data_IF_802604978617
#
_entry.id   IF_802604978617
#
_cell.length_a   1.000
_cell.length_b   1.000
_cell.length_c   1.000
_cell.angle_alpha   90.00
_cell.angle_beta   90.00
_cell.angle_gamma   90.00
#
_symmetry.space_group_name_H-M   'P 1'
#
loop_
_entity.id
_entity.type
_entity.pdbx_description
1 polymer ?
#
# COMPACT_ATOMS: atom_id res chain seq x y z
N UNK A 1 -32.49 20.89 6.31
CA UNK A 1 -33.71 20.31 6.02
C UNK A 1 -32.74 18.58 6.08
N UNK A 2 -32.42 18.03 6.95
CA UNK A 2 -33.26 17.83 8.17
C UNK A 2 -32.35 17.78 9.35
N UNK A 3 -32.54 17.88 10.42
CA UNK A 3 -31.41 18.18 12.22
C UNK A 3 -32.09 16.84 12.91
N UNK A 4 -31.42 15.44 12.69
CA UNK A 4 -32.32 14.66 13.73
C UNK A 4 -30.47 13.74 13.53
N UNK A 5 -29.75 13.84 14.83
CA UNK A 5 -28.60 13.09 14.85
C UNK A 5 -28.83 12.02 14.42
N UNK A 6 -28.80 11.16 13.79
CA UNK A 6 -29.09 9.75 13.44
C UNK A 6 -28.06 9.35 14.37
N UNK A 7 -28.06 8.31 14.85
CA UNK A 7 -27.06 7.16 15.66
C UNK A 7 -26.49 6.54 14.55
N UNK A 8 -25.00 6.31 14.29
CA UNK A 8 -24.04 6.01 13.52
C UNK A 8 -24.32 4.21 13.65
N UNK A 9 -24.94 3.75 14.67
CA UNK A 9 -25.12 2.26 14.50
C UNK A 9 -26.69 2.35 14.07
N UNK A 10 -27.64 3.02 13.71
CA UNK A 10 -29.24 2.82 12.97
C UNK A 10 -28.67 3.54 11.41
N UNK A 11 -27.01 4.18 11.17
CA UNK A 11 -26.84 4.54 9.74
C UNK A 11 -26.53 2.91 8.96
N UNK A 12 -25.64 2.07 9.88
CA UNK A 12 -25.09 0.90 9.98
C UNK A 12 -26.23 -0.16 9.95
N UNK A 13 -27.37 -0.09 10.08
CA UNK A 13 -28.55 -1.35 10.03
C UNK A 13 -29.08 -0.56 9.11
N UNK A 14 -29.45 0.03 8.65
CA UNK A 14 -29.68 1.37 7.46
C UNK A 14 -29.20 0.28 6.14
N UNK A 15 -27.69 0.86 5.98
CA UNK A 15 -26.65 0.20 5.23
C UNK A 15 -26.92 -1.22 4.94
N UNK A 16 -26.77 -1.81 5.73
CA UNK A 16 -26.67 -3.65 5.75
C UNK A 16 -27.97 -3.90 5.74
N UNK A 17 -28.51 -3.79 6.03
CA UNK A 17 -30.73 -4.25 5.45
C UNK A 17 -30.42 -3.29 3.97
N UNK A 18 -29.99 -2.40 3.44
CA UNK A 18 -29.96 -1.86 2.55
C UNK A 18 -29.36 -2.94 1.79
N UNK A 19 -28.23 -3.18 1.44
CA UNK A 19 -27.03 -4.25 1.18
C UNK A 19 -27.37 -5.97 1.11
N UNK A 20 -28.36 -6.20 2.46
CA UNK A 20 -29.35 -7.67 2.32
C UNK A 20 -30.64 -7.64 0.99
N UNK A 21 -31.04 -6.50 1.01
CA UNK A 21 -32.39 -6.34 0.62
C UNK A 21 -31.68 -5.90 -0.96
N UNK A 22 -30.65 -5.05 -1.44
CA UNK A 22 -30.33 -4.77 -3.04
C UNK A 22 -29.71 -6.44 -3.19
N UNK A 23 -28.97 -7.09 -2.53
CA UNK A 23 -28.55 -8.66 -2.66
C UNK A 23 -29.41 -9.66 -2.74
N UNK A 24 -30.31 -9.59 -2.20
CA UNK A 24 -31.67 -9.83 -2.45
C UNK A 24 -32.67 -10.07 -3.52
N UNK A 25 -32.81 -8.59 -4.15
CA UNK A 25 -33.79 -8.22 -5.14
C UNK A 25 -32.60 -8.39 -6.51
N UNK A 26 -31.29 -8.35 -6.55
CA UNK A 26 -30.42 -8.43 -7.54
C UNK A 26 -30.26 -10.36 -7.64
N UNK A 27 -30.37 -11.02 -6.44
CA UNK A 27 -30.33 -12.25 -6.69
C UNK A 27 -32.07 -13.24 -7.18
N UNK A 28 -32.57 -12.13 -6.81
CA UNK A 28 -34.12 -12.63 -7.26
C UNK A 28 -34.34 -11.95 -9.05
N UNK A 29 -33.81 -10.75 -9.37
CA UNK A 29 -33.64 -10.91 -10.85
C UNK A 29 -32.83 -11.83 -11.76
N UNK A 30 -31.70 -11.90 -11.14
CA UNK A 30 -30.97 -12.57 -11.59
C UNK A 30 -31.41 -14.58 -11.96
N UNK A 31 -32.54 -14.66 -11.27
CA UNK A 31 -33.49 -16.17 -11.25
C UNK A 31 -34.39 -15.54 -12.53
N UNK A 32 -34.60 -14.30 -12.74
CA UNK A 32 -35.60 -14.44 -13.43
C UNK A 32 -35.56 -13.67 -15.01
N UNK A 33 -33.92 -13.25 -14.90
CA UNK A 33 -33.52 -13.32 -16.63
C UNK A 33 -32.77 -14.13 -16.73
N UNK A 34 -33.18 -15.82 -17.33
CA UNK A 34 -32.65 -16.29 -17.85
C UNK A 34 -32.37 -16.08 -19.47
N UNK A 35 -31.54 -15.36 -19.68
CA UNK A 35 -31.44 -15.15 -21.11
C UNK A 35 -30.72 -16.05 -22.08
N UNK A 36 -31.80 -16.66 -22.64
CA UNK A 36 -31.86 -17.59 -22.99
C UNK A 36 -31.50 -16.93 -24.32
N UNK A 37 -30.51 -17.00 -25.46
CA UNK A 37 -30.28 -16.74 -26.71
C UNK A 37 -30.62 -17.58 -27.51
N UNK A 38 -31.11 -17.41 -28.26
CA UNK A 38 -31.68 -18.68 -28.86
C UNK A 38 -30.60 -18.82 -30.09
N UNK A 39 -29.59 -19.09 -29.88
CA UNK A 39 -28.41 -19.76 -31.17
C UNK A 39 -27.90 -21.08 -31.15
N UNK A 40 -28.75 -21.77 -31.43
CA UNK A 40 -28.39 -23.19 -32.16
C UNK A 40 -27.16 -23.11 -32.98
N UNK A 41 -25.71 -23.33 -32.51
CA UNK A 41 -24.72 -23.57 -33.53
C UNK A 41 -24.52 -24.89 -33.76
N UNK A 42 -24.23 -25.19 -35.51
CA UNK A 42 -24.04 -26.07 -35.97
C UNK A 42 -23.14 -26.86 -35.11
N UNK A 43 -23.32 -28.42 -34.39
CA UNK A 43 -22.23 -28.93 -34.10
C UNK A 43 -21.59 -29.23 -35.72
N UNK A 44 -20.58 -28.47 -35.46
CA UNK A 44 -19.35 -28.91 -36.32
C UNK A 44 -18.44 -29.92 -35.49
N UNK A 45 -18.41 -31.43 -35.77
CA UNK A 45 -17.51 -32.53 -35.71
C UNK A 45 -16.03 -31.92 -36.15
N UNK A 46 -15.35 -31.16 -35.50
CA UNK A 46 -13.88 -30.88 -35.31
C UNK A 46 -13.50 -32.11 -35.11
N UNK A 47 -12.39 -32.61 -36.13
CA UNK A 47 -11.31 -34.09 -35.99
C UNK A 47 -10.86 -33.33 -34.63
N UNK A 48 -10.54 -34.41 -33.79
CA UNK A 48 -9.94 -34.54 -32.70
C UNK A 48 -7.66 -34.11 -33.00
N UNK A 49 -7.73 -33.06 -32.78
CA UNK A 49 -6.24 -32.77 -32.82
C UNK A 49 -6.06 -33.13 -31.44
N UNK A 50 -5.11 -34.59 -31.00
CA UNK A 50 -4.47 -34.12 -29.87
C UNK A 50 -3.62 -33.78 -29.50
N UNK A 51 -3.74 -32.33 -29.55
CA UNK A 51 -2.65 -31.78 -28.52
C UNK A 51 -2.51 -31.81 -27.31
N UNK A 52 -1.11 -32.20 -26.61
CA UNK A 52 -0.99 -31.90 -25.17
C UNK A 52 -0.77 -30.43 -24.99
N UNK A 53 -2.43 -30.04 -24.48
CA UNK A 53 -2.56 -28.46 -24.32
C UNK A 53 -2.38 -28.61 -22.39
N UNK A 54 -1.76 -28.02 -22.03
CA UNK A 54 -0.88 -27.33 -20.82
C UNK A 54 -2.00 -27.19 -20.05
N UNK A 55 -2.48 -27.94 -18.99
CA UNK A 55 -3.50 -27.71 -18.18
C UNK A 55 -3.59 -26.23 -17.94
N UNK A 56 -2.01 -25.53 -16.99
CA UNK A 56 -2.50 -24.19 -16.83
C UNK A 56 -2.62 -23.25 -18.10
N UNK A 57 -2.32 -23.21 -19.08
CA UNK A 57 -3.14 -22.38 -20.14
C UNK A 57 -4.68 -22.85 -20.75
N UNK A 58 -5.18 -23.91 -20.38
CA UNK A 58 -6.47 -24.05 -20.26
C UNK A 58 -7.26 -23.89 -19.08
N UNK A 59 -6.70 -23.61 -17.77
CA UNK A 59 -7.31 -23.23 -16.76
C UNK A 59 -7.05 -21.28 -16.86
N UNK A 60 -6.16 -20.69 -17.23
CA UNK A 60 -6.42 -20.02 -17.44
C UNK A 60 -6.46 -19.16 -18.52
N UNK A 61 -6.86 -19.57 -19.60
CA UNK A 61 -8.04 -19.23 -20.57
C UNK A 61 -9.67 -19.25 -19.88
N UNK A 62 -9.77 -20.42 -19.47
CA UNK A 62 -10.70 -20.49 -18.88
C UNK A 62 -11.52 -19.36 -17.99
N UNK A 63 -10.42 -18.54 -17.05
CA UNK A 63 -10.36 -17.56 -16.24
C UNK A 63 -10.38 -16.39 -16.32
N UNK A 64 -9.82 -16.48 -17.84
CA UNK A 64 -9.43 -14.93 -18.39
C UNK A 64 -10.91 -14.73 -19.09
N UNK A 65 -11.43 -15.79 -20.13
CA UNK A 65 -12.52 -15.27 -20.95
C UNK A 65 -13.63 -16.10 -20.41
N UNK A 66 -13.68 -17.52 -19.77
CA UNK A 66 -14.95 -17.58 -19.22
C UNK A 66 -15.54 -16.75 -17.90
N UNK A 67 -14.77 -16.86 -17.00
CA UNK A 67 -14.48 -16.15 -15.68
C UNK A 67 -14.76 -14.47 -16.19
N UNK A 68 -14.59 -13.69 -17.12
CA UNK A 68 -14.13 -12.98 -17.22
C UNK A 68 -13.04 -11.94 -16.87
N UNK A 69 -12.29 -12.57 -16.60
CA UNK A 69 -10.83 -12.04 -15.61
C UNK A 69 -10.17 -11.23 -16.10
N UNK A 70 -10.58 -10.86 -17.87
CA UNK A 70 -9.78 -9.96 -18.70
C UNK A 70 -10.45 -8.49 -18.08
N UNK A 71 -11.43 -8.42 -17.49
CA UNK A 71 -12.37 -7.63 -16.65
C UNK A 71 -11.91 -6.44 -15.59
N UNK A 72 -11.13 -7.56 -14.76
CA UNK A 72 -10.29 -7.27 -13.95
C UNK A 72 -8.97 -6.67 -13.93
N UNK A 73 -8.27 -7.16 -15.21
CA UNK A 73 -7.78 -6.72 -15.77
C UNK A 73 -7.33 -5.25 -16.04
N UNK A 74 -8.55 -5.17 -16.78
CA UNK A 74 -8.41 -3.76 -17.57
C UNK A 74 -8.64 -2.63 -16.75
N UNK A 75 -8.93 -3.14 -15.70
CA UNK A 75 -9.59 -2.47 -14.53
C UNK A 75 -8.60 -1.76 -13.53
N UNK A 76 -7.56 -2.74 -13.66
CA UNK A 76 -6.23 -3.00 -12.70
C UNK A 76 -5.31 -1.78 -13.75
N UNK A 77 -5.55 -1.91 -14.88
CA UNK A 77 -4.48 -1.36 -15.96
C UNK A 77 -5.10 0.16 -15.86
N UNK A 78 -6.33 0.46 -16.24
CA UNK A 78 -7.34 1.80 -15.58
C UNK A 78 -6.65 2.19 -14.66
N UNK A 79 -6.83 1.71 -13.13
CA UNK A 79 -6.46 2.18 -12.08
C UNK A 79 -4.63 2.28 -11.93
N UNK A 80 -4.11 1.79 -12.55
CA UNK A 80 -2.43 2.26 -12.55
C UNK A 80 -2.24 3.68 -13.35
N UNK A 81 -2.84 3.36 -14.57
CA UNK A 81 -2.88 4.77 -15.26
C UNK A 81 -3.52 5.64 -14.97
N UNK A 82 -4.45 5.84 -13.63
CA UNK A 82 -5.42 6.95 -13.25
C UNK A 82 -4.44 7.38 -11.98
N UNK A 83 -3.35 6.26 -11.34
CA UNK A 83 -2.90 6.78 -10.04
C UNK A 83 -1.50 6.94 -10.74
N UNK A 84 -0.43 7.06 -11.54
CA UNK A 84 0.67 7.20 -12.08
C UNK A 84 0.70 8.83 -12.11
N UNK A 85 1.34 9.26 -11.50
CA UNK A 85 1.68 10.31 -11.07
C UNK A 85 3.06 11.41 -12.40
N UNK A 86 2.63 12.07 -13.04
CA UNK A 86 3.52 12.81 -14.31
C UNK A 86 4.36 13.89 -13.58
N UNK A 87 3.92 14.78 -12.81
CA UNK A 87 4.29 15.97 -12.57
C UNK A 87 5.69 15.40 -11.22
N UNK A 88 7.37 15.75 -12.09
CA UNK A 88 8.28 16.05 -11.33
C UNK A 88 8.06 16.70 -9.97
N UNK A 89 8.49 16.37 -9.09
CA UNK A 89 8.73 17.08 -7.50
C UNK A 89 9.16 18.27 -8.12
N UNK A 90 8.80 19.62 -7.33
CA UNK A 90 9.12 21.03 -7.53
C UNK A 90 8.50 21.79 -6.34
N UNK A 91 9.84 22.22 -5.82
CA UNK A 91 9.63 22.50 -4.33
C UNK A 91 8.06 23.56 -4.23
N UNK A 92 7.10 23.51 -3.67
CA UNK A 92 5.52 24.38 -3.84
C UNK A 92 5.67 25.37 -2.82
N UNK A 93 6.43 25.43 -1.56
CA UNK A 93 6.50 26.57 -0.50
C UNK A 93 7.98 26.82 -0.86
N UNK A 94 8.33 28.42 0.00
CA UNK A 94 9.56 29.03 0.27
C UNK A 94 10.58 28.46 1.65
N UNK A 95 9.62 27.80 2.38
CA UNK A 95 10.42 26.77 3.06
C UNK A 95 10.77 25.69 2.35
N UNK A 96 10.39 24.80 1.43
CA UNK A 96 10.63 24.23 0.85
C UNK A 96 11.66 24.18 -0.28
N UNK A 97 11.68 25.45 -0.67
CA UNK A 97 12.79 25.68 -1.52
C UNK A 97 14.24 26.24 -0.93
N UNK A 98 13.87 26.80 0.49
CA UNK A 98 15.13 26.96 0.90
C UNK A 98 15.82 25.54 1.47
N UNK A 99 15.09 24.74 2.42
CA UNK A 99 15.43 23.62 2.55
C UNK A 99 16.06 22.53 1.15
N UNK A 100 15.62 22.71 0.63
CA UNK A 100 16.10 22.14 -1.03
C UNK A 100 17.54 22.74 -1.14
N UNK A 101 17.82 24.21 -1.57
CA UNK A 101 18.77 24.95 -1.14
C UNK A 101 20.15 23.95 -0.30
N UNK A 102 19.90 24.07 0.39
CA UNK A 102 20.82 23.43 1.39
C UNK A 102 20.87 22.41 1.52
N UNK A 103 19.85 21.30 1.12
CA UNK A 103 19.90 19.79 1.26
C UNK A 103 20.74 19.25 -0.21
N UNK A 104 20.92 20.09 -1.15
CA UNK A 104 21.76 19.89 -2.70
C UNK A 104 22.95 20.30 -1.98
N UNK A 105 23.51 20.97 -1.12
CA UNK A 105 24.65 21.47 -1.05
C UNK A 105 25.62 20.73 0.19
N UNK A 106 24.73 19.72 1.28
CA UNK A 106 25.11 18.42 2.15
C UNK A 106 24.82 17.44 1.10
N UNK A 107 23.78 17.25 0.56
CA UNK A 107 23.38 15.97 -0.16
C UNK A 107 24.42 14.48 0.22
N UNK A 108 23.97 13.70 0.66
CA UNK A 108 25.06 12.43 0.45
C UNK A 108 26.08 12.27 1.65
N UNK A 109 27.34 11.24 1.90
CA UNK A 109 27.95 11.16 2.70
C UNK A 109 28.31 12.27 3.66
N UNK A 110 28.48 11.89 5.25
CA UNK A 110 29.08 12.73 5.77
C UNK A 110 30.13 12.88 5.79
N UNK A 111 30.61 14.03 5.51
CA UNK A 111 32.09 14.79 5.78
C UNK A 111 32.47 15.69 6.46
N UNK A 112 33.86 16.31 6.78
CA UNK A 112 33.86 16.84 8.03
C UNK A 112 34.08 18.39 7.18
N UNK A 113 34.25 18.49 5.73
CA UNK A 113 33.75 19.80 5.14
C UNK A 113 32.07 20.39 5.17
N UNK A 114 32.02 19.20 5.56
CA UNK A 114 30.07 19.53 5.36
C UNK A 114 29.80 19.62 6.81
N UNK A 115 30.32 19.48 7.76
CA UNK A 115 30.25 19.78 8.89
C UNK A 115 30.89 21.28 9.35
N UNK A 116 32.03 21.39 8.74
CA UNK A 116 32.16 23.01 8.97
C UNK A 116 31.65 24.06 7.83
N UNK A 117 30.84 23.65 7.00
CA UNK A 117 29.73 24.05 6.00
C UNK A 117 28.41 24.52 7.08
N UNK A 118 27.87 23.53 7.72
CA UNK A 118 27.33 23.88 8.47
C UNK A 118 26.90 24.71 9.50
N UNK A 119 28.33 24.39 10.49
CA UNK A 119 28.59 25.35 11.77
C UNK A 119 28.74 27.09 11.25
N UNK A 120 29.36 27.19 10.39
CA UNK A 120 29.25 28.40 9.67
C UNK A 120 27.94 29.09 9.48
N UNK A 121 27.19 28.55 8.39
CA UNK A 121 25.74 29.12 8.84
C UNK A 121 24.69 29.36 9.81
N UNK A 122 24.77 28.05 10.60
CA UNK A 122 24.61 28.47 11.79
C UNK A 122 25.11 29.01 12.56
N UNK A 123 26.52 30.15 12.60
CA UNK A 123 27.05 31.25 13.24
C UNK A 123 26.12 32.72 12.28
N UNK A 124 26.27 32.07 10.96
CA UNK A 124 25.95 33.00 10.27
C UNK A 124 23.86 33.34 10.81
N UNK A 125 23.54 32.64 11.10
CA UNK A 125 22.48 32.70 11.75
C UNK A 125 22.04 33.40 13.21
N UNK A 126 22.89 33.14 14.16
CA UNK A 126 22.70 33.11 15.63
C UNK A 126 23.66 34.76 15.28
N UNK A 127 24.14 35.18 14.52
CA UNK A 127 24.46 36.80 14.38
C UNK A 127 23.74 37.65 13.75
N UNK A 128 22.39 37.22 12.75
CA UNK A 128 21.33 38.22 12.43
C UNK A 128 20.88 39.10 13.25
N UNK A 129 20.28 38.98 14.32
CA UNK A 129 19.80 39.25 15.60
C UNK A 129 20.70 40.72 16.28
N UNK A 130 22.17 39.82 16.08
CA UNK A 130 23.02 41.68 16.44
C UNK A 130 23.13 42.17 15.70
N UNK A 131 23.37 42.19 14.34
CA UNK A 131 22.76 42.91 12.91
C UNK A 131 22.20 43.43 12.72
N UNK A 132 20.77 43.56 13.14
CA UNK A 132 19.72 44.07 13.37
C UNK A 132 20.06 44.97 14.26
N UNK A 133 20.14 44.77 15.15
CA UNK A 133 20.07 45.61 16.29
C UNK A 133 21.44 46.44 16.15
N UNK A 134 22.73 46.32 15.57
CA UNK A 134 23.71 47.10 14.68
C UNK A 134 22.55 48.25 13.78
N UNK A 135 22.11 47.99 12.90
CA UNK A 135 21.70 48.87 12.09
C UNK A 135 20.30 49.56 12.50
N UNK A 136 19.57 49.36 13.48
CA UNK A 136 18.95 49.81 14.18
C UNK A 136 19.48 51.10 15.78
N UNK A 137 20.62 51.13 16.28
CA UNK A 137 21.40 51.54 16.39
C UNK A 137 22.06 52.57 15.61
N UNK A 138 22.49 52.36 14.56
CA UNK A 138 23.28 53.22 13.51
C UNK A 138 22.31 53.93 12.87
N UNK A 139 21.01 53.91 13.14
CA UNK A 139 20.32 54.87 12.12
C UNK A 139 19.76 55.99 13.08
N UNK A 140 19.34 54.95 14.01
CA UNK A 140 18.91 55.98 15.80
C UNK A 140 20.01 57.58 15.93
N UNK A 141 21.27 56.89 15.63
CA UNK A 141 22.57 57.74 15.99
C UNK A 141 22.43 58.70 14.56
N UNK A 142 21.99 58.70 13.63
CA UNK A 142 22.11 59.64 12.36
C UNK A 142 22.89 58.80 11.34
N UNK A 143 23.65 58.11 11.71
CA UNK A 143 25.00 57.44 10.64
C UNK A 143 24.55 56.89 9.61
N UNK A 144 23.56 56.43 9.58
CA UNK A 144 22.74 55.57 8.36
C UNK A 144 21.67 56.25 7.64
N UNK A 145 21.46 56.65 6.45
CA UNK A 145 20.62 57.20 5.33
C UNK A 145 19.44 56.27 6.20
N UNK A 146 18.16 56.85 5.53
CA UNK A 146 17.04 55.91 5.26
C UNK A 146 16.73 55.07 4.55
N UNK A 147 17.39 55.05 3.43
CA UNK A 147 17.63 54.09 1.93
C UNK A 147 18.18 53.39 2.33
N UNK A 148 19.77 53.32 2.83
CA UNK A 148 20.40 52.45 3.15
C UNK A 148 20.42 51.54 4.46
N UNK A 149 19.62 52.54 5.78
CA UNK A 149 18.74 51.00 6.39
C UNK A 149 18.02 50.34 5.96
N UNK A 150 16.52 50.63 5.59
CA UNK A 150 15.63 50.37 4.76
C UNK A 150 16.43 48.99 3.37
N UNK A 151 17.25 49.11 2.78
CA UNK A 151 18.04 48.18 2.09
C UNK A 151 19.11 46.83 2.83
N UNK A 152 19.41 47.28 3.64
CA UNK A 152 20.11 46.56 4.88
C UNK A 152 19.32 45.68 5.15
N UNK A 153 18.02 46.48 5.67
CA UNK A 153 17.12 45.59 6.61
C UNK A 153 16.52 44.22 5.60
N UNK A 154 16.07 45.36 4.36
CA UNK A 154 15.57 44.02 3.87
C UNK A 154 16.40 42.73 3.19
N UNK A 155 17.80 43.46 3.42
CA UNK A 155 18.84 41.75 3.18
C UNK A 155 18.62 40.61 4.15
N UNK A 156 19.07 41.71 4.76
CA UNK A 156 18.83 40.83 6.41
C UNK A 156 17.52 39.83 6.53
N UNK A 157 16.46 40.42 6.25
CA UNK A 157 15.29 39.88 6.16
C UNK A 157 14.96 38.68 5.02
N UNK A 158 15.52 39.11 4.23
CA UNK A 158 15.28 38.12 3.01
C UNK A 158 16.48 36.53 3.30
N UNK A 159 18.03 36.79 4.23
CA UNK A 159 18.76 35.91 4.93
C UNK A 159 17.68 35.15 5.57
N UNK A 160 16.88 35.77 6.32
CA UNK A 160 16.68 35.29 7.75
C UNK A 160 15.08 34.46 7.65
N UNK A 161 14.91 34.46 6.26
CA UNK A 161 13.93 33.55 5.91
C UNK A 161 14.21 32.28 5.71
N UNK A 162 15.44 31.95 5.39
CA UNK A 162 16.28 30.85 4.90
C UNK A 162 16.50 29.87 5.82
N UNK A 163 16.35 30.43 7.20
CA UNK A 163 17.18 29.96 8.37
C UNK A 163 15.77 29.46 8.50
N UNK A 164 14.53 29.22 8.59
CA UNK A 164 13.46 27.92 8.37
C UNK A 164 13.46 26.58 7.69
N UNK A 165 13.96 26.61 6.42
CA UNK A 165 14.92 25.38 5.74
C UNK A 165 15.66 24.77 6.31
N UNK A 166 17.12 25.75 7.11
CA UNK A 166 18.16 25.22 7.54
C UNK A 166 17.74 24.45 8.68
N UNK A 167 17.05 25.01 9.75
CA UNK A 167 16.95 24.30 10.97
C UNK A 167 16.06 22.65 10.72
N UNK A 168 15.70 22.55 9.66
CA UNK A 168 15.42 21.14 9.69
C UNK A 168 16.26 19.89 8.72
N UNK A 169 17.56 20.85 8.43
CA UNK A 169 18.30 20.13 8.10
C UNK A 169 19.24 19.90 9.41
N UNK A 170 19.92 21.17 9.97
CA UNK A 170 19.84 20.75 11.61
C UNK A 170 19.70 20.02 12.53
N UNK A 171 18.39 20.06 12.60
CA UNK A 171 17.72 18.49 12.79
C UNK A 171 18.05 17.22 12.14
N UNK A 172 18.05 17.09 11.41
CA UNK A 172 19.03 15.58 10.68
C UNK A 172 20.42 15.90 10.99
N UNK A 173 21.18 16.43 11.20
CA UNK A 173 22.37 16.30 11.39
C UNK A 173 22.95 15.94 13.01
N UNK A 174 22.26 16.75 13.47
CA UNK A 174 22.26 16.34 15.16
C UNK A 174 21.99 14.85 15.46
N UNK A 175 21.25 14.03 14.57
CA UNK A 175 20.90 12.87 14.73
C UNK A 175 21.88 12.04 14.35
N UNK A 176 22.51 12.44 13.18
CA UNK A 176 23.50 11.88 12.24
C UNK A 176 24.41 12.05 13.43
N UNK A 177 24.84 12.65 14.13
CA UNK A 177 26.30 13.06 15.18
C UNK A 177 25.74 11.91 16.07
N UNK A 178 24.45 11.64 16.66
CA UNK A 178 24.19 10.82 17.82
C UNK A 178 24.78 9.04 17.04
N UNK A 179 24.13 9.12 15.51
CA UNK A 179 24.38 7.76 14.97
C UNK A 179 25.83 7.21 14.57
N UNK A 180 26.45 8.52 14.47
CA UNK A 180 28.06 8.47 14.27
C UNK A 180 28.79 7.64 15.67
N UNK A 181 28.46 8.39 16.60
CA UNK A 181 28.80 8.41 18.06
C UNK A 181 28.65 6.01 18.51
N UNK A 182 27.47 5.82 17.34
CA UNK A 182 27.51 4.34 17.94
C UNK A 182 27.95 4.09 16.79
N UNK A 183 28.97 4.21 16.17
CA UNK A 183 29.59 3.58 14.78
C UNK A 183 29.23 3.94 13.46
N UNK A 184 27.92 4.38 13.50
CA UNK A 184 27.04 4.24 11.95
C UNK A 184 26.95 5.37 11.21
N UNK A 185 27.90 4.95 10.18
CA UNK A 185 28.12 6.15 8.79
C UNK A 185 26.61 6.39 8.56
N UNK A 186 25.76 7.45 9.42
CA UNK A 186 24.83 8.19 8.94
C UNK A 186 24.71 9.19 6.93
N UNK A 187 23.96 9.14 6.73
CA UNK A 187 23.56 9.82 5.69
C UNK A 187 22.31 10.96 5.47
N UNK A 188 22.82 12.17 4.80
CA UNK A 188 21.51 13.24 5.05
C UNK A 188 20.58 12.44 3.77
N UNK A 189 19.21 12.52 4.09
CA UNK A 189 18.09 11.89 2.92
C UNK A 189 17.24 12.94 2.92
N UNK A 190 16.52 13.04 1.84
CA UNK A 190 15.42 14.32 1.39
C UNK A 190 14.31 13.62 2.32
N UNK A 191 13.96 15.21 2.97
CA UNK A 191 12.45 14.62 3.60
C UNK A 191 11.19 14.04 2.95
N UNK A 192 11.17 14.75 2.03
CA UNK A 192 9.91 14.06 0.73
C UNK A 192 10.33 12.69 0.00
N UNK A 193 10.97 12.27 -0.22
CA UNK A 193 11.26 11.29 -0.78
C UNK A 193 11.66 10.17 0.63
N UNK A 194 11.99 10.22 2.11
CA UNK A 194 11.73 9.16 2.67
C UNK A 194 10.22 9.59 3.02
N UNK A 195 9.43 10.52 3.22
CA UNK A 195 7.69 10.72 3.47
C UNK A 195 7.31 10.16 2.84
N UNK A 196 7.80 10.08 1.20
CA UNK A 196 7.44 9.63 -0.02
C UNK A 196 7.13 7.58 -0.18
N UNK A 197 8.31 7.51 0.72
CA UNK A 197 8.67 6.09 1.12
C UNK A 197 7.71 5.68 1.74
N UNK A 198 7.89 5.95 3.19
CA UNK A 198 7.46 5.51 4.49
C UNK A 198 5.81 5.68 4.50
N UNK A 199 4.71 6.64 4.17
CA UNK A 199 4.07 7.30 4.86
C UNK A 199 3.35 8.03 3.64
N UNK A 200 2.33 6.94 3.23
CA UNK A 200 1.21 7.70 2.00
C UNK A 200 0.27 6.49 3.10
N UNK A 201 -0.54 6.52 4.18
CA UNK A 201 -1.00 5.57 4.70
C UNK A 201 -2.70 6.24 3.58
N UNK A 202 -3.25 6.86 3.77
CA UNK A 202 -4.58 7.10 3.12
C UNK A 202 -4.69 6.19 1.53
N UNK A 203 -3.69 6.17 1.18
CA UNK A 203 -3.49 6.44 -0.52
C UNK A 203 -3.17 4.49 -0.07
N UNK A 204 -2.26 4.61 0.50
CA UNK A 204 -1.99 2.62 1.02
C UNK A 204 -3.23 2.08 0.60
N UNK A 205 -4.44 2.53 1.98
CA UNK A 205 -5.30 1.69 2.06
C UNK A 205 -6.76 1.76 0.68
N UNK A 206 -6.33 2.90 -0.33
CA UNK A 206 -7.10 2.86 -1.44
C UNK A 206 -6.55 1.85 -2.54
N UNK A 207 -5.32 1.98 -2.48
CA UNK A 207 -4.92 0.68 -3.02
C UNK A 207 -5.14 -1.00 -2.71
N UNK A 208 -5.40 -1.09 -1.80
CA UNK A 208 -5.15 -2.17 -0.53
C UNK A 208 -7.00 -2.65 -1.09
N UNK A 209 -7.97 -1.99 -0.79
CA UNK A 209 -9.22 -1.62 -1.10
C UNK A 209 -9.53 -2.45 -2.70
N UNK A 210 -9.02 -1.66 -3.65
CA UNK A 210 -9.14 -1.85 -4.77
C UNK A 210 -8.51 -3.15 -4.98
N UNK A 211 -6.91 -3.48 -4.87
CA UNK A 211 -6.52 -5.16 -4.85
C UNK A 211 -7.33 -5.98 -4.38
N UNK A 212 -8.17 -6.13 -3.27
CA UNK A 212 -8.81 -6.91 -2.56
C UNK A 212 -10.07 -7.30 -3.30
N UNK A 213 -10.47 -6.16 -3.64
CA UNK A 213 -11.67 -6.24 -4.86
C UNK A 213 -11.38 -7.01 -6.22
N UNK A 214 -10.57 -6.62 -6.89
CA UNK A 214 -9.95 -7.46 -8.33
C UNK A 214 -9.42 -8.59 -7.76
N UNK A 215 -9.01 -9.07 -6.41
CA UNK A 215 -8.35 -10.31 -6.25
C UNK A 215 -9.94 -11.50 -6.03
N UNK A 216 -10.89 -11.06 -5.19
CA UNK A 216 -11.80 -11.44 -5.16
C UNK A 216 -12.57 -11.74 -6.25
N UNK A 217 -12.80 -10.77 -7.22
CA UNK A 217 -13.71 -11.34 -8.43
C UNK A 217 -12.29 -12.01 -9.03
N UNK A 218 -11.13 -11.58 -9.48
CA UNK A 218 -10.26 -12.59 -10.24
C UNK A 218 -10.52 -14.06 -9.87
N UNK A 219 -10.81 -14.42 -8.62
CA UNK A 219 -10.41 -15.84 -8.01
C UNK A 219 -11.58 -16.36 -7.90
N UNK A 220 -12.76 -15.63 -7.60
CA UNK A 220 -13.79 -16.51 -7.60
C UNK A 220 -14.03 -17.02 -8.94
N UNK A 221 -14.06 -15.76 -9.96
CA UNK A 221 -13.94 -16.02 -11.84
C UNK A 221 -13.16 -17.28 -12.00
N UNK A 222 -12.27 -17.90 -11.33
CA UNK A 222 -11.58 -18.89 -11.97
C UNK A 222 -12.06 -20.37 -10.80
N UNK A 223 -13.13 -20.32 -10.33
CA UNK A 223 -14.06 -21.93 -9.66
C UNK A 223 -15.32 -21.52 -9.96
N UNK A 224 -15.80 -20.06 -10.75
CA UNK A 224 -17.22 -19.92 -11.27
C UNK A 224 -17.74 -20.37 -12.18
N UNK A 225 -16.84 -20.92 -12.99
CA UNK A 225 -17.44 -21.83 -14.15
C UNK A 225 -17.42 -23.34 -13.98
N UNK A 226 -16.47 -23.65 -12.84
CA UNK A 226 -17.03 -24.94 -12.19
C UNK A 226 -17.89 -25.27 -11.47
N UNK A 227 -18.26 -24.35 -10.71
CA UNK A 227 -19.50 -23.91 -10.42
C UNK A 227 -20.75 -23.97 -10.68
N UNK A 228 -21.43 -23.40 -11.92
CA UNK A 228 -22.10 -23.44 -12.93
C UNK A 228 -22.44 -24.00 -13.80
N UNK A 229 -21.06 -25.07 -14.27
CA UNK A 229 -21.33 -25.92 -15.23
C UNK A 229 -21.75 -27.84 -14.94
N UNK A 230 -21.59 -27.82 -13.32
CA UNK A 230 -21.56 -28.77 -12.61
C UNK A 230 -20.08 -29.64 -13.05
N UNK A 231 -19.17 -29.31 -13.33
CA UNK A 231 -18.04 -30.02 -13.86
C UNK A 231 -17.13 -30.81 -12.60
N UNK A 232 -17.67 -30.24 -11.74
CA UNK A 232 -17.22 -30.62 -10.22
C UNK A 232 -17.21 -31.77 -9.67
N UNK A 233 -18.43 -32.19 -9.88
CA UNK A 233 -18.68 -33.73 -10.15
C UNK A 233 -17.99 -34.76 -11.11
N UNK A 234 -17.77 -34.16 -12.13
CA UNK A 234 -16.86 -35.25 -13.43
C UNK A 234 -15.55 -35.10 -12.65
N UNK A 235 -14.76 -33.86 -12.31
CA UNK A 235 -13.75 -34.23 -11.80
C UNK A 235 -13.15 -34.82 -11.00
N UNK A 236 -14.08 -35.14 -10.15
CA UNK A 236 -13.91 -35.76 -8.65
C UNK A 236 -14.34 -37.32 -9.38
N UNK A 237 -14.00 -38.09 -10.27
CA UNK A 237 -14.86 -39.34 -10.78
C UNK A 237 -13.38 -39.72 -11.40
N UNK A 238 -12.09 -38.95 -11.77
CA UNK A 238 -10.66 -38.88 -12.19
C UNK A 238 -9.62 -38.95 -10.84
N UNK A 239 -9.34 -40.37 -10.68
CA UNK A 239 -8.24 -40.08 -9.43
C UNK A 239 -6.89 -39.20 -9.96
N UNK A 240 -6.45 -39.73 -11.09
CA UNK A 240 -5.03 -38.93 -11.09
C UNK A 240 -5.23 -37.40 -12.09
N UNK A 241 -6.40 -37.06 -12.26
CA UNK A 241 -6.60 -35.00 -12.60
C UNK A 241 -6.81 -34.57 -11.42
N UNK A 242 -7.60 -35.07 -10.53
CA UNK A 242 -8.32 -34.00 -9.51
C UNK A 242 -7.04 -33.05 -8.75
N UNK A 243 -5.89 -33.88 -7.95
CA UNK A 243 -4.66 -33.47 -7.62
C UNK A 243 -4.07 -32.51 -8.10
N UNK A 244 -3.96 -32.40 -9.65
CA UNK A 244 -3.15 -31.69 -10.38
C UNK A 244 -3.46 -30.35 -10.55
N UNK A 245 -5.14 -30.96 -11.39
CA UNK A 245 -5.87 -29.27 -11.10
C UNK A 245 -5.91 -28.79 -10.06
N UNK A 246 -6.13 -29.61 -8.85
CA UNK A 246 -6.13 -28.59 -7.66
C UNK A 246 -5.06 -27.82 -7.39
N UNK A 247 -3.28 -28.41 -7.39
CA UNK A 247 -2.21 -27.52 -7.60
C UNK A 247 -2.03 -26.30 -8.38
N UNK A 248 -3.13 -26.70 -9.77
CA UNK A 248 -2.58 -25.48 -10.85
C UNK A 248 -3.80 -24.70 -10.32
N UNK A 249 -4.86 -25.03 -9.96
CA UNK A 249 -5.61 -23.37 -9.36
C UNK A 249 -4.93 -22.59 -8.45
N UNK A 250 -4.52 -23.42 -7.26
CA UNK A 250 -3.49 -22.96 -6.00
C UNK A 250 -2.26 -22.07 -6.88
N UNK A 251 -1.54 -22.41 -8.07
CA UNK A 251 -0.39 -21.91 -8.46
C UNK A 251 -0.86 -20.70 -9.03
N UNK A 252 -2.47 -20.78 -9.86
CA UNK A 252 -3.23 -19.97 -10.71
C UNK A 252 -3.53 -18.64 -9.33
N UNK A 253 -3.79 -19.01 -8.87
CA UNK A 253 -4.42 -18.40 -7.17
C UNK A 253 -3.01 -17.25 -6.66
N UNK A 254 -2.63 -18.13 -6.39
CA UNK A 254 -1.26 -17.22 -6.02
C UNK A 254 -0.73 -16.14 -6.93
N UNK A 255 -0.18 -16.61 -8.70
CA UNK A 255 -0.27 -15.90 -9.28
C UNK A 255 -0.95 -14.58 -9.50
N UNK A 256 -2.49 -14.36 -9.95
CA UNK A 256 -3.35 -13.73 -9.84
C UNK A 256 -3.06 -12.71 -8.31
N UNK A 257 -2.86 -13.36 -6.97
CA UNK A 257 -2.42 -12.78 -6.04
C UNK A 257 -0.94 -11.69 -6.20
N UNK A 258 0.00 -12.37 -6.69
CA UNK A 258 1.10 -11.54 -6.83
C UNK A 258 1.04 -10.75 -7.88
N UNK A 259 0.23 -10.90 -9.06
CA UNK A 259 0.35 -10.31 -10.46
C UNK A 259 -0.61 -8.72 -10.34
N UNK A 260 -1.93 -9.25 -9.55
CA UNK A 260 -2.64 -8.05 -9.34
C UNK A 260 -1.82 -6.93 -8.36
N UNK A 261 -1.47 -7.46 -7.30
CA UNK A 261 -0.45 -6.54 -6.23
C UNK A 261 0.63 -5.57 -6.96
N UNK A 262 1.33 -6.45 -7.53
CA UNK A 262 2.26 -5.89 -8.23
C UNK A 262 1.88 -4.40 -9.28
N UNK A 263 0.37 -4.54 -10.13
CA UNK A 263 -0.43 -4.17 -10.96
C UNK A 263 -0.64 -2.85 -10.29
N UNK A 264 -0.95 -3.20 -9.30
CA UNK A 264 -1.97 -1.99 -8.32
C UNK A 264 -0.75 -1.49 -7.00
N UNK A 265 0.21 -1.64 -7.08
CA UNK A 265 1.13 -1.13 -6.14
C UNK A 265 2.46 -0.63 -7.39
N UNK A 266 2.11 -0.82 -8.54
CA UNK A 266 3.04 -0.21 -9.55
C UNK A 266 3.30 1.49 -9.58
N UNK A 267 1.99 2.07 -9.87
CA UNK A 267 1.84 3.46 -9.41
C UNK A 267 2.88 4.29 -8.54
N UNK A 268 2.92 3.37 -8.10
CA UNK A 268 3.57 4.31 -6.65
C UNK A 268 5.25 4.46 -6.46
N UNK A 269 5.65 2.57 -7.14
CA UNK A 269 7.02 3.13 -8.02
C UNK A 269 7.60 4.00 -8.60
N UNK A 270 6.82 3.86 -9.98
CA UNK A 270 6.61 4.78 -10.68
C UNK A 270 7.15 6.30 -10.58
N UNK A 271 5.87 6.40 -9.84
CA UNK A 271 5.90 8.22 -9.58
C UNK A 271 7.01 8.28 -8.72
N UNK A 272 7.42 7.23 -7.27
CA UNK A 272 8.42 7.13 -6.48
C UNK A 272 10.29 7.58 -7.46
N UNK A 273 9.88 6.69 -8.35
CA UNK A 273 11.35 6.68 -9.03
C UNK A 273 11.55 7.60 -10.49
N UNK A 274 10.40 8.15 -10.76
CA UNK A 274 10.23 9.34 -11.93
C UNK A 274 10.19 10.73 -11.32
N UNK A 275 9.48 10.74 -10.37
CA UNK A 275 8.52 12.32 -9.42
C UNK A 275 9.45 12.43 -8.48
N UNK A 276 9.97 11.58 -7.73
CA UNK A 276 10.31 11.90 -5.93
C UNK A 276 12.16 12.17 -6.21
N UNK A 277 12.41 12.94 -5.10
CA UNK A 277 14.12 13.35 -5.27
C UNK A 277 14.64 12.28 -5.46
N UNK A 278 15.84 12.29 -5.98
CA UNK A 278 16.77 10.99 -6.17
C UNK A 278 17.01 10.87 -4.38
N UNK A 279 16.76 9.49 -4.04
CA UNK A 279 17.58 8.57 -2.90
C UNK A 279 18.91 7.68 -2.51
N UNK A 280 19.65 7.96 -2.00
CA UNK A 280 21.11 7.05 -1.42
C UNK A 280 20.17 5.89 -0.82
N UNK A 281 20.07 4.58 -1.91
CA UNK A 281 19.46 3.53 -1.68
C UNK A 281 20.19 2.74 -0.81
N UNK A 282 21.80 2.66 -0.45
CA UNK A 282 22.67 2.36 0.23
C UNK A 282 22.95 2.90 1.51
N UNK A 283 22.32 4.00 1.61
CA UNK A 283 22.25 4.72 3.63
C UNK A 283 21.35 3.46 4.17
N UNK A 284 22.28 3.41 5.27
CA UNK A 284 21.88 2.84 6.34
C UNK A 284 20.05 3.41 6.75
N UNK A 285 19.11 2.34 7.12
CA UNK A 285 18.07 2.49 7.70
C UNK A 285 18.07 3.37 8.83
N UNK A 286 19.27 3.39 9.69
CA UNK A 286 18.98 4.41 10.82
C UNK A 286 18.63 5.57 10.40
N UNK A 287 19.37 6.30 9.46
CA UNK A 287 19.30 7.62 8.34
C UNK A 287 17.46 7.88 8.55
N UNK A 288 16.99 7.11 8.11
CA UNK A 288 15.57 7.20 8.44
C UNK A 288 14.97 8.14 9.33
N UNK A 289 13.77 8.84 9.33
CA UNK A 289 13.00 9.24 10.10
C UNK A 289 11.82 7.94 10.99
N UNK A 290 12.25 7.92 12.65
CA UNK A 290 11.65 7.18 13.28
C UNK A 290 12.40 5.43 12.99
N UNK A 291 13.65 5.38 12.17
CA UNK A 291 14.30 3.83 12.57
C UNK A 291 15.50 4.25 13.07
N UNK A 292 15.56 5.44 13.65
CA UNK A 292 17.53 5.44 14.55
C UNK A 292 17.51 4.80 15.99
N UNK A 293 16.53 4.43 16.52
CA UNK A 293 16.58 3.11 17.33
C UNK A 293 16.72 1.83 17.40
N UNK A 294 16.53 1.03 16.72
CA UNK A 294 16.77 -0.17 15.12
C UNK A 294 18.56 -0.36 15.62
N UNK A 295 18.67 -1.58 16.10
CA UNK A 295 20.08 -2.26 15.74
C UNK A 295 20.01 -3.17 13.99
N UNK A 296 19.28 -2.70 13.69
CA UNK A 296 19.52 -3.63 12.05
C UNK A 296 20.08 -2.80 10.87
N UNK A 297 21.57 -3.58 11.21
CA UNK A 297 22.70 -2.94 9.86
C UNK A 297 22.24 -3.01 8.89
N UNK A 298 21.35 -2.77 7.69
CA UNK A 298 20.88 -3.24 6.62
C UNK A 298 20.40 -1.51 6.09
N UNK A 299 21.07 -1.73 4.57
CA UNK A 299 20.42 -0.60 4.16
C UNK A 299 19.06 -0.47 3.44
N UNK A 300 18.34 0.86 3.06
CA UNK A 300 17.25 1.19 2.68
C UNK A 300 16.71 0.42 1.78
N UNK A 301 17.71 0.09 1.02
CA UNK A 301 17.44 -0.53 -0.72
C UNK A 301 16.90 -2.15 -0.16
N UNK A 302 17.85 -2.41 0.79
CA UNK A 302 17.42 -4.29 1.34
C UNK A 302 16.40 -3.97 1.87
N UNK A 303 15.56 -3.53 2.77
CA UNK A 303 14.71 -3.24 3.92
C UNK A 303 13.80 -3.25 2.51
N UNK A 304 13.68 -2.11 1.69
CA UNK A 304 12.22 -1.80 0.85
C UNK A 304 12.13 -3.09 -0.11
N UNK A 305 13.10 -4.02 -0.62
CA UNK A 305 13.10 -5.67 -1.35
C UNK A 305 12.49 -6.62 -0.48
N UNK A 306 12.94 -6.41 0.80
CA UNK A 306 12.29 -7.79 1.86
C UNK A 306 10.93 -6.73 2.14
N UNK A 307 10.84 -6.18 1.91
CA UNK A 307 8.88 -5.58 2.29
C UNK A 307 8.22 -5.93 1.36
N UNK A 308 8.61 -5.60 0.54
CA UNK A 308 7.98 -6.08 -1.20
C UNK A 308 7.78 -7.37 -1.65
N UNK A 309 8.85 -8.02 -1.16
CA UNK A 309 8.69 -9.20 -1.10
C UNK A 309 7.94 -10.27 -0.22
N UNK A 310 8.36 -9.70 0.86
CA UNK A 310 6.98 -9.78 1.98
C UNK A 310 5.28 -9.92 1.43
N UNK A 311 5.10 -8.54 1.08
CA UNK A 311 4.12 -8.41 0.84
C UNK A 311 3.43 -8.95 -0.87
N UNK A 312 4.22 -9.40 -1.53
CA UNK A 312 4.41 -10.72 -2.55
C UNK A 312 4.08 -11.98 -1.73
N UNK A 313 4.52 -12.58 -0.83
CA UNK A 313 4.00 -13.81 -0.65
C UNK A 313 2.85 -13.19 0.33
N UNK A 314 2.23 -12.46 1.56
CA UNK A 314 1.22 -12.42 1.87
C UNK A 314 0.16 -12.28 0.39
N UNK A 315 0.35 -11.70 -0.48
CA UNK A 315 -0.77 -11.49 -1.68
C UNK A 315 -1.00 -12.87 -2.22
N UNK A 316 0.11 -13.31 -2.78
CA UNK A 316 0.08 -14.89 -2.71
C UNK A 316 -1.13 -15.85 -2.48
N UNK A 317 -0.52 -15.62 -0.50
CA UNK A 317 -1.21 -15.90 0.44
C UNK A 317 -3.03 -16.00 0.43
N UNK A 318 -2.96 -14.53 0.28
CA UNK A 318 -4.48 -14.06 0.12
C UNK A 318 -5.07 -14.60 -0.95
N UNK A 319 -4.49 -14.81 -2.28
CA UNK A 319 -5.41 -15.50 -3.25
C UNK A 319 -5.55 -16.49 -3.24
N UNK A 320 -4.60 -18.03 -2.20
CA UNK A 320 -4.99 -18.66 -2.47
C UNK A 320 -6.30 -18.91 -1.09
N UNK A 321 -6.21 -18.49 0.05
CA UNK A 321 -7.29 -18.14 0.61
C UNK A 321 -8.39 -17.77 0.25
N UNK A 322 -8.61 -17.08 -0.90
CA UNK A 322 -9.89 -16.37 -1.67
C UNK A 322 -10.54 -17.61 -2.39
N UNK A 323 -9.14 -19.06 -2.63
CA UNK A 323 -9.40 -19.77 -3.21
C UNK A 323 -10.38 -20.76 -2.66
N UNK A 324 -9.58 -21.09 -1.66
CA UNK A 324 -10.49 -22.19 -0.72
C UNK A 324 -12.00 -21.45 0.09
N UNK A 325 -11.88 -20.05 -0.15
CA UNK A 325 -13.42 -19.92 0.70
C UNK A 325 -14.54 -19.62 -0.76
N UNK A 326 -13.94 -19.96 -1.81
CA UNK A 326 -14.73 -20.09 -3.09
C UNK A 326 -15.24 -21.54 -3.02
N UNK A 327 -14.16 -22.02 -2.92
CA UNK A 327 -14.65 -23.86 -2.79
C UNK A 327 -15.35 -24.61 -1.76
N UNK A 328 -15.46 -24.02 -1.13
CA UNK A 328 -15.75 -23.91 0.56
C UNK A 328 -17.90 -24.04 0.09
N UNK A 329 -17.96 -22.71 -0.08
CA UNK A 329 -19.08 -22.19 -0.76
C UNK A 329 -20.04 -23.03 -1.66
N UNK A 330 -18.90 -23.37 -2.63
CA UNK A 330 -19.63 -23.98 -3.77
C UNK A 330 -20.26 -23.24 -4.85
N UNK A 331 -20.90 -21.81 -4.58
CA UNK A 331 -21.62 -20.66 -5.26
C UNK A 331 -20.80 -19.74 -5.10
N UNK A 332 -20.85 -18.77 -6.62
CA UNK A 332 -20.34 -17.93 -7.27
C UNK A 332 -20.50 -16.19 -5.99
N UNK A 333 -21.82 -16.29 -6.00
CA UNK A 333 -22.68 -15.04 -5.42
C UNK A 333 -22.13 -15.23 -3.63
N UNK A 334 -22.41 -16.15 -2.96
CA UNK A 334 -21.64 -16.32 -1.62
C UNK A 334 -20.15 -16.31 -1.41
N UNK A 335 -20.00 -16.65 -2.55
CA UNK A 335 -18.41 -16.85 -2.28
C UNK A 335 -17.94 -15.47 -2.61
N UNK A 336 -18.22 -14.46 -3.24
CA UNK A 336 -17.63 -12.73 -3.99
C UNK A 336 -18.48 -12.41 -1.71
N UNK A 337 -19.89 -12.46 -1.66
CA UNK A 337 -19.60 -11.78 -0.35
C UNK A 337 -19.03 -12.47 0.96
N UNK A 338 -19.08 -13.60 0.80
CA UNK A 338 -17.85 -13.65 2.29
C UNK A 338 -16.59 -13.71 2.24
N UNK A 339 -16.00 -13.29 0.63
CA UNK A 339 -14.61 -12.88 0.40
C UNK A 339 -14.71 -11.18 0.44
N UNK A 340 -15.74 -10.60 0.37
CA UNK A 340 -15.80 -9.13 0.80
C UNK A 340 -16.14 -8.86 2.37
N UNK A 341 -17.02 -9.96 2.81
CA UNK A 341 -16.88 -9.41 4.58
C UNK A 341 -16.02 -9.92 5.19
N UNK A 342 -15.34 -11.28 4.87
CA UNK A 342 -13.98 -11.87 5.68
C UNK A 342 -12.77 -11.02 5.19
N UNK A 343 -12.01 -10.15 3.87
CA UNK A 343 -11.06 -9.45 3.81
C UNK A 343 -11.37 -8.24 3.25
N UNK A 344 -12.47 -7.60 2.73
CA UNK A 344 -12.50 -6.32 2.50
C UNK A 344 -13.00 -5.23 3.68
N UNK A 345 -14.20 -5.75 4.89
CA UNK A 345 -14.65 -5.17 5.65
C UNK A 345 -13.89 -5.02 6.90
N UNK A 346 -12.98 -5.95 7.07
CA UNK A 346 -11.36 -5.27 8.28
C UNK A 346 -10.74 -4.15 7.67
N UNK A 347 -10.32 -3.83 6.27
CA UNK A 347 -9.51 -2.83 5.75
C UNK A 347 -10.43 -1.74 5.82
N UNK A 348 -11.97 -1.52 5.58
CA UNK A 348 -12.42 -0.60 5.05
C UNK A 348 -12.73 0.31 7.29
N UNK A 349 -13.04 -1.37 7.98
CA UNK A 349 -13.19 -0.63 8.78
C UNK A 349 -12.13 -0.29 9.70
N UNK A 350 -10.76 -0.41 9.39
CA UNK A 350 -9.48 0.50 9.26
C UNK A 350 -9.14 1.20 8.95
N UNK A 351 -9.57 1.82 8.01
CA UNK A 351 -9.66 3.13 7.38
C UNK A 351 -10.40 3.96 7.79
N UNK A 352 -11.38 3.69 8.54
CA UNK A 352 -12.40 4.48 9.81
C UNK A 352 -11.52 4.94 10.68
N UNK A 353 -10.79 3.77 11.07
CA UNK A 353 -10.13 4.24 12.52
C UNK A 353 -8.87 5.53 12.13
N UNK A 354 -8.53 5.07 10.94
CA UNK A 354 -7.52 6.49 10.18
C UNK A 354 -8.20 7.78 10.33
N UNK A 355 -8.84 7.74 9.66
CA UNK A 355 -9.74 8.63 9.85
C UNK A 355 -10.16 9.35 11.44
N UNK A 356 -10.19 9.07 12.15
CA UNK A 356 -10.33 8.94 13.70
C UNK A 356 -9.33 9.81 14.24
N UNK A 357 -8.16 9.04 14.09
CA UNK A 357 -6.45 9.76 14.19
C UNK A 357 -6.20 11.53 14.01
N UNK A 358 -6.94 11.49 12.51
CA UNK A 358 -6.73 13.11 11.98
C UNK A 358 -7.87 13.84 12.09
N UNK A 359 -9.04 13.45 13.46
CA UNK A 359 -9.60 14.58 14.21
C UNK A 359 -11.07 14.64 13.78
N UNK A 360 -11.52 13.93 13.22
CA UNK A 360 -12.99 14.12 12.05
C UNK A 360 -14.28 13.48 13.04
N UNK A 361 -13.44 12.25 13.99
CA UNK A 361 -14.77 11.85 14.51
C UNK A 361 -13.90 10.82 15.73
N UNK A 362 -14.77 10.53 17.10
CA UNK A 362 -14.62 10.64 18.24
C UNK A 362 -15.16 9.14 18.66
N UNK A 363 -14.68 8.22 18.29
CA UNK A 363 -15.28 6.93 19.16
C UNK A 363 -14.27 5.78 18.77
N UNK A 364 -13.74 5.31 20.18
CA UNK A 364 -12.56 4.51 19.64
C UNK A 364 -13.14 2.45 19.87
N UNK A 365 -13.03 2.36 18.94
CA UNK A 365 -13.19 0.94 18.19
C UNK A 365 -11.94 0.18 18.14
N UNK A 366 -10.91 0.69 18.92
CA UNK A 366 -9.76 -0.16 19.13
C UNK A 366 -9.38 -1.10 20.19
N UNK A 367 -10.96 -1.42 20.67
CA UNK A 367 -10.80 -2.89 21.94
C UNK A 367 -10.84 -4.11 21.25
N UNK A 368 -9.18 -4.33 21.67
CA UNK A 368 -8.91 -5.42 21.07
C UNK A 368 -9.44 -6.90 20.20
N UNK A 369 -10.55 -7.06 20.08
CA UNK A 369 -10.53 -8.31 18.64
C UNK A 369 -10.70 -8.18 17.83
N UNK A 370 -10.67 -7.53 17.05
CA UNK A 370 -10.31 -7.17 15.49
C UNK A 370 -9.16 -7.30 15.05
N UNK A 371 -8.17 -6.43 16.36
CA UNK A 371 -6.79 -6.21 15.46
C UNK A 371 -5.79 -7.30 14.87
N UNK A 372 -5.82 -8.74 15.62
CA UNK A 372 -5.25 -9.71 15.25
C UNK A 372 -5.85 -10.15 13.88
N UNK A 373 -6.86 -10.19 13.32
CA UNK A 373 -7.50 -10.43 12.10
C UNK A 373 -7.34 -9.06 10.90
N UNK A 374 -7.03 -8.14 11.53
CA UNK A 374 -7.28 -6.76 10.89
C UNK A 374 -5.25 -6.63 10.24
N UNK A 375 -4.76 -7.12 11.07
CA UNK A 375 -3.11 -6.24 11.38
C UNK A 375 -2.51 -7.25 10.02
N UNK A 376 -2.96 -8.74 9.62
CA UNK A 376 -2.04 -8.98 8.28
C UNK A 376 -2.57 -8.31 7.65
N UNK A 377 -3.91 -8.16 7.16
CA UNK A 377 -4.14 -7.06 5.77
C UNK A 377 -3.58 -5.51 5.71
N UNK A 378 -3.60 -4.80 7.04
CA UNK A 378 -2.21 -3.85 7.21
C UNK A 378 -0.77 -3.89 6.71
N UNK A 379 -0.55 -5.45 6.70
CA UNK A 379 0.93 -5.04 6.11
C UNK A 379 0.86 -5.04 4.56
N UNK A 380 -0.28 -5.58 4.08
CA UNK A 380 -0.82 -5.25 2.68
C UNK A 380 -0.51 -3.41 2.57
N UNK A 381 -1.23 -2.91 3.50
CA UNK A 381 -1.68 -1.39 3.22
C UNK A 381 0.16 -0.85 3.33
N UNK A 382 0.64 -1.03 4.46
CA UNK A 382 1.77 -0.20 4.65
C UNK A 382 3.02 -0.85 5.23
N UNK A 383 3.69 -1.26 4.96
CA UNK A 383 5.07 -2.48 5.73
C UNK A 383 6.27 -1.39 6.01
N UNK A 384 6.33 -0.39 5.53
CA UNK A 384 7.45 0.39 5.88
C UNK A 384 7.03 1.17 6.80
N UNK A 385 5.45 1.44 7.41
CA UNK A 385 5.31 2.35 8.68
C UNK A 385 4.53 0.98 9.51
N UNK A 386 4.24 0.24 9.21
CA UNK A 386 4.76 -1.00 10.20
C UNK A 386 6.15 -1.45 10.67
N UNK A 387 7.08 -1.61 10.06
CA UNK A 387 8.56 -1.13 10.53
C UNK A 387 8.83 -0.46 11.84
N UNK A 388 7.93 0.85 12.39
CA UNK A 388 8.01 1.54 12.58
C UNK A 388 7.48 0.99 14.29
N UNK A 389 7.00 -0.16 14.08
CA UNK A 389 5.41 -0.65 15.26
C UNK A 389 5.94 -2.10 15.92
N UNK A 390 7.09 -2.94 14.83
CA UNK A 390 7.40 -3.93 15.26
C UNK A 390 8.07 -4.91 16.30
N UNK A 391 7.01 -5.32 17.15
CA UNK A 391 7.63 -6.37 18.06
C UNK A 391 7.43 -7.72 17.88
N UNK A 392 8.59 -8.93 18.03
CA UNK A 392 9.45 -9.63 17.81
C UNK A 392 8.75 -10.90 17.39
N UNK A 393 6.98 -10.97 17.63
CA UNK A 393 5.89 -11.91 17.41
C UNK A 393 5.13 -11.76 15.97
N UNK A 394 6.08 -11.09 14.60
CA UNK A 394 5.19 -10.58 13.82
C UNK A 394 5.27 -11.89 12.49
N UNK A 395 6.53 -12.36 12.49
CA UNK A 395 7.25 -12.85 11.50
C UNK A 395 6.62 -14.22 11.39
N UNK A 396 5.56 -14.96 12.04
CA UNK A 396 5.11 -16.34 12.30
C UNK A 396 4.08 -16.35 12.17
N UNK A 397 3.25 -15.67 12.04
CA UNK A 397 1.22 -15.65 11.85
C UNK A 397 0.97 -15.72 10.15
N UNK A 398 1.60 -15.73 9.19
CA UNK A 398 1.28 -16.01 7.86
C UNK A 398 0.99 -17.12 7.61
N UNK A 399 1.95 -17.82 8.20
CA UNK A 399 2.19 -19.81 8.27
C UNK A 399 1.07 -20.08 9.23
N UNK A 400 1.15 -19.83 10.40
CA UNK A 400 -0.15 -19.96 11.11
C UNK A 400 -1.66 -20.45 10.77
N UNK A 401 -1.85 -18.78 10.32
CA UNK A 401 -3.42 -18.48 9.47
C UNK A 401 -3.49 -19.46 8.13
N UNK A 402 -2.91 -19.72 7.38
CA UNK A 402 -2.57 -20.62 6.23
C UNK A 402 -3.02 -21.95 6.28
N UNK A 403 -1.73 -22.99 7.50
CA UNK A 403 -1.97 -23.95 8.03
C UNK A 403 -3.29 -24.64 8.55
N UNK A 404 -4.05 -23.51 9.01
CA UNK A 404 -5.18 -24.06 9.50
C UNK A 404 -6.42 -24.41 7.94
N UNK A 405 -6.18 -23.35 7.54
CA UNK A 405 -7.35 -23.22 6.18
C UNK A 405 -6.44 -24.41 5.55
N UNK A 406 -5.46 -24.57 5.00
CA UNK A 406 -5.19 -25.84 3.97
C UNK A 406 -5.22 -26.92 4.95
N UNK A 407 -5.47 -27.47 6.37
CA UNK A 407 -5.43 -28.25 7.04
C UNK A 407 -7.29 -28.58 7.47
N UNK A 408 -7.61 -27.71 7.30
CA UNK A 408 -9.55 -28.02 7.28
C UNK A 408 -9.95 -28.56 5.96
N UNK A 409 -9.22 -28.39 4.65
CA UNK A 409 -10.24 -29.26 3.31
C UNK A 409 -9.58 -30.59 3.84
N UNK A 410 -10.54 -31.31 4.90
CA UNK A 410 -10.51 -32.98 4.65
C UNK A 410 -10.95 -33.12 3.25
N UNK A 411 -9.81 -33.40 2.38
CA UNK A 411 -10.28 -34.99 1.85
C UNK A 411 -10.76 -35.85 1.99
N UNK A 412 -12.25 -36.60 1.99
CA UNK A 412 -13.23 -37.13 2.60
C UNK A 412 -12.47 -38.27 2.11
N UNK A 413 -11.23 -38.58 1.63
CA UNK A 413 -11.22 -40.35 1.27
C UNK A 413 -9.77 -40.03 1.13
N UNK A 414 -9.15 -39.65 2.24
CA UNK A 414 -7.80 -40.16 2.72
C UNK A 414 -7.53 -41.19 4.16
N UNK A 415 -8.99 -41.86 4.20
CA UNK A 415 -8.75 -43.03 5.18
C UNK A 415 -9.41 -43.83 4.64
N UNK A 416 -9.49 -44.95 3.72
CA UNK A 416 -9.29 -45.98 3.35
C UNK A 416 -9.52 -46.53 1.82
N UNK A 417 -8.15 -47.10 2.07
CA UNK A 417 -7.50 -47.91 1.04
C UNK A 417 -5.92 -47.11 0.85
#
# INVERSE_FOLDING_TARGET
>A
FFGIPVSLSAMWLAVSVLLLVLGTVVSMVSQTWSLELPVSLPQIRKKRKIGTVSLLRQELYKSMIGGKGWVCLILAVTWCIANTHTTPYTPSNWTDQCYFYYYEQVSGPFTPEKEAFLLSEQKKFEEIPNQFAILQQGYEQGLLSREDYLEQTQQLTYDATFQSGFEQIMGQYSRLKELESRGISGRILHKIAVDNLLSAPAEDHQRAVVFLVLLILAVTGLTAYDHESGLSSLIHSTVRGYRRLYWTKIGLAAGYGSGLFLLVWLPRWLTYFFCSPAMDWWAPVQSLDGMSDRSWHCSVGTVVLLTVGYQLLCAALLGTAVLSLAQFLKKTLPSIAAGALLFLAPVLLSWLTVLEQSGWFAVPLTGGALLPFVRPLLILISPLSMLQDISAGWLIWPLLGVGILIGSVKIPHLMKR
#
